data_IF_382572837679
#
_entry.id   IF_382572837679
#
_cell.length_a   1.000
_cell.length_b   1.000
_cell.length_c   1.000
_cell.angle_alpha   90.00
_cell.angle_beta   90.00
_cell.angle_gamma   90.00
#
_symmetry.space_group_name_H-M   'P 1'
#
loop_
_entity.id
_entity.type
_entity.pdbx_description
1 polymer ?
#
# COMPACT_ATOMS: atom_id res chain seq x y z
N UNK A 1 11.06 -26.19 -10.76
CA UNK A 1 12.08 -26.78 -10.42
C UNK A 1 13.36 -25.43 -10.55
N UNK A 2 13.89 -25.15 -9.57
CA UNK A 2 14.74 -24.01 -9.27
C UNK A 2 16.13 -24.02 -10.59
N UNK A 3 16.11 -22.70 -11.34
CA UNK A 3 17.53 -22.77 -12.06
C UNK A 3 17.91 -21.32 -11.49
N UNK A 4 17.76 -20.74 -11.17
CA UNK A 4 18.46 -19.82 -10.63
C UNK A 4 18.99 -19.81 -9.23
N UNK A 5 20.06 -18.94 -8.48
CA UNK A 5 20.28 -19.11 -7.14
C UNK A 5 19.08 -17.71 -6.52
N UNK A 6 19.09 -17.99 -5.19
CA UNK A 6 18.24 -17.20 -4.25
C UNK A 6 18.73 -15.32 -4.59
N UNK A 7 19.92 -15.19 -4.86
CA UNK A 7 20.42 -13.82 -5.10
C UNK A 7 19.59 -13.45 -6.00
N UNK A 8 20.07 -14.20 -7.02
CA UNK A 8 19.42 -13.64 -8.65
C UNK A 8 17.69 -13.51 -8.35
N UNK A 9 17.30 -14.72 -7.92
CA UNK A 9 15.67 -14.14 -7.72
C UNK A 9 15.73 -13.22 -7.20
N UNK A 10 16.22 -12.95 -6.24
CA UNK A 10 15.54 -11.54 -5.67
C UNK A 10 15.92 -10.45 -6.51
N UNK A 11 16.93 -10.88 -6.70
CA UNK A 11 17.13 -8.97 -7.62
C UNK A 11 16.29 -9.07 -8.89
N UNK A 12 15.87 -10.38 -9.29
CA UNK A 12 14.68 -10.09 -10.29
C UNK A 12 13.42 -9.87 -10.13
N UNK A 13 12.81 -10.44 -8.89
CA UNK A 13 11.39 -9.94 -8.08
C UNK A 13 11.67 -8.25 -8.16
N UNK A 14 12.84 -7.77 -7.67
CA UNK A 14 12.89 -6.23 -6.76
C UNK A 14 12.64 -5.44 -8.56
N UNK A 15 13.48 -6.15 -9.68
CA UNK A 15 13.48 -5.79 -10.87
C UNK A 15 11.66 -5.12 -11.43
N UNK A 16 10.78 -6.16 -10.86
CA UNK A 16 9.65 -6.22 -11.50
C UNK A 16 8.55 -5.55 -10.67
N UNK A 17 8.66 -5.47 -9.24
CA UNK A 17 7.64 -5.06 -8.54
C UNK A 17 8.06 -4.53 -7.56
N UNK A 18 7.27 -3.92 -6.39
CA UNK A 18 8.65 -3.42 -4.71
C UNK A 18 7.94 -4.27 -3.60
N UNK A 19 8.61 -4.30 -2.70
CA UNK A 19 8.73 -6.07 -1.95
C UNK A 19 8.72 -5.40 -0.53
N UNK A 20 8.20 -5.79 0.51
CA UNK A 20 8.87 -5.57 1.89
C UNK A 20 9.81 -6.80 1.86
N UNK A 21 10.92 -6.63 3.25
CA UNK A 21 11.71 -7.40 3.44
C UNK A 21 11.08 -8.77 3.32
N UNK A 22 9.91 -8.80 4.75
CA UNK A 22 9.34 -10.30 4.40
C UNK A 22 9.01 -10.46 3.20
N UNK A 23 7.92 -9.51 2.73
CA UNK A 23 7.53 -10.11 1.67
C UNK A 23 8.02 -10.98 0.16
N UNK A 24 9.39 -10.38 0.15
CA UNK A 24 10.22 -11.00 -0.81
C UNK A 24 10.70 -11.76 0.26
N UNK A 25 11.09 -12.00 0.96
CA UNK A 25 11.47 -13.47 1.46
C UNK A 25 10.18 -14.91 1.35
N UNK A 26 9.37 -14.25 1.93
CA UNK A 26 8.43 -14.99 1.45
C UNK A 26 7.76 -15.76 -0.04
N UNK A 27 7.88 -14.46 -1.04
CA UNK A 27 8.16 -14.87 -2.78
C UNK A 27 9.23 -15.82 -2.46
N UNK A 28 10.21 -15.50 -2.19
CA UNK A 28 11.75 -16.91 -2.47
C UNK A 28 10.79 -18.24 -1.84
N UNK A 29 10.53 -18.11 -1.03
CA UNK A 29 10.51 -19.53 0.11
C UNK A 29 9.59 -20.40 -0.68
N UNK A 30 8.21 -19.33 -1.36
CA UNK A 30 7.08 -19.83 -2.51
C UNK A 30 7.54 -20.20 -3.43
N UNK A 31 8.82 -19.80 -4.15
CA UNK A 31 9.03 -20.02 -5.10
C UNK A 31 10.24 -21.75 -5.08
N UNK A 32 10.45 -22.04 -3.70
CA UNK A 32 10.97 -22.95 -3.34
C UNK A 32 12.79 -22.95 -2.76
N UNK A 33 13.05 -21.76 -2.04
CA UNK A 33 14.07 -21.62 -1.64
C UNK A 33 14.13 -21.72 -0.56
N UNK A 34 15.00 -22.38 0.81
CA UNK A 34 14.49 -22.51 1.83
C UNK A 34 14.79 -21.28 2.67
N UNK A 35 14.16 -21.43 4.03
CA UNK A 35 14.18 -20.03 4.93
C UNK A 35 15.76 -19.28 4.92
N UNK A 36 16.32 -20.88 5.20
CA UNK A 36 17.85 -19.58 5.27
C UNK A 36 17.82 -18.87 4.21
N UNK A 37 17.84 -19.81 2.46
CA UNK A 37 18.37 -19.26 1.69
C UNK A 37 17.51 -18.12 1.19
N UNK A 38 16.33 -17.85 1.68
CA UNK A 38 15.74 -16.58 1.15
C UNK A 38 16.27 -15.05 1.68
N UNK A 39 16.43 -15.44 3.06
CA UNK A 39 17.29 -14.36 4.61
C UNK A 39 18.44 -14.51 3.78
N UNK A 40 19.22 -14.89 3.53
CA UNK A 40 20.35 -14.53 3.14
C UNK A 40 20.15 -13.65 1.86
N UNK A 41 19.54 -14.45 0.90
CA UNK A 41 19.62 -13.39 -0.37
C UNK A 41 18.81 -11.72 0.11
N UNK A 42 17.95 -12.12 0.44
CA UNK A 42 17.03 -10.77 1.42
C UNK A 42 18.14 -9.57 1.37
N UNK A 43 18.72 -10.50 2.69
CA UNK A 43 19.89 -9.68 3.55
C UNK A 43 20.97 -8.92 2.65
N UNK A 44 21.32 -9.25 1.34
CA UNK A 44 22.18 -9.06 0.79
C UNK A 44 22.40 -8.63 -0.60
N UNK A 45 20.60 -8.24 -0.83
CA UNK A 45 20.04 -7.90 -1.87
C UNK A 45 20.74 -6.46 -2.37
N UNK A 46 20.87 -5.81 -1.07
CA UNK A 46 20.96 -4.03 -1.51
C UNK A 46 19.63 -3.44 -1.33
N UNK A 47 18.39 -3.86 -1.25
CA UNK A 47 17.24 -2.92 -1.55
C UNK A 47 17.52 -1.76 -0.29
N UNK A 48 16.80 -0.76 -0.59
CA UNK A 48 16.14 0.53 0.44
C UNK A 48 14.89 0.02 1.15
N UNK A 49 14.49 -0.45 1.76
CA UNK A 49 13.40 -0.94 2.54
C UNK A 49 12.30 0.26 2.72
N UNK A 50 12.83 1.46 2.80
CA UNK A 50 11.83 3.02 2.79
C UNK A 50 11.92 3.35 1.07
N UNK A 51 12.52 2.86 0.42
CA UNK A 51 12.22 2.97 -1.47
C UNK A 51 11.57 2.04 -1.40
N UNK A 52 11.19 1.21 -1.13
CA UNK A 52 10.49 -0.21 -1.74
C UNK A 52 9.32 0.11 -0.96
N UNK A 53 9.11 0.68 0.27
CA UNK A 53 7.66 1.58 0.66
C UNK A 53 7.07 2.12 0.25
N UNK A 54 8.19 2.91 -0.50
CA UNK A 54 7.16 4.47 -1.68
C UNK A 54 6.74 4.23 -2.78
N UNK A 55 7.53 2.87 -2.91
CA UNK A 55 7.18 2.63 -4.75
C UNK A 55 5.86 1.85 -4.00
N UNK A 56 5.66 1.04 -3.71
CA UNK A 56 4.02 0.56 -3.14
C UNK A 56 3.58 1.26 -2.99
N UNK A 57 3.30 2.98 -2.37
CA UNK A 57 2.50 3.48 -2.08
C UNK A 57 2.29 4.39 -3.00
N UNK A 58 3.15 4.80 -4.14
CA UNK A 58 2.82 5.14 -5.18
C UNK A 58 1.76 4.74 -6.10
N UNK A 59 1.73 3.18 -6.37
CA UNK A 59 0.88 2.10 -6.54
C UNK A 59 0.00 1.99 -6.53
N UNK A 60 -0.28 1.80 -4.98
CA UNK A 60 -1.47 1.57 -4.45
C UNK A 60 -2.21 2.91 -4.70
N UNK A 61 -2.01 4.39 -4.33
CA UNK A 61 -2.57 5.48 -5.00
C UNK A 61 -2.87 5.85 -6.52
N UNK A 62 -2.30 4.98 -7.08
CA UNK A 62 -2.36 5.38 -8.79
C UNK A 62 -3.57 4.37 -9.11
N UNK A 63 -3.73 3.11 -8.20
CA UNK A 63 -5.31 2.11 -8.62
C UNK A 63 -6.39 2.58 -8.07
N UNK A 64 -6.13 3.14 -7.08
CA UNK A 64 -7.24 2.95 -5.88
C UNK A 64 -7.06 4.69 -5.34
N UNK A 65 -8.31 4.86 -4.26
CA UNK A 65 -8.29 5.88 -3.39
C UNK A 65 -8.03 5.46 -1.62
N UNK A 66 -7.33 6.16 -0.95
CA UNK A 66 -6.65 5.26 0.19
C UNK A 66 -6.79 6.91 1.41
N UNK A 67 -7.53 6.44 2.52
CA UNK A 67 -7.21 7.36 3.47
C UNK A 67 -5.84 7.19 4.36
N UNK A 68 -5.13 8.38 4.87
CA UNK A 68 -4.12 8.22 5.58
C UNK A 68 -3.38 6.98 6.07
N UNK A 69 -4.67 6.97 7.14
CA UNK A 69 -4.57 5.35 7.95
C UNK A 69 -4.55 4.21 7.08
N UNK A 70 -5.45 3.95 6.20
CA UNK A 70 -5.41 3.01 5.04
C UNK A 70 -4.75 2.51 4.35
N UNK A 71 -3.84 3.47 4.26
CA UNK A 71 -2.41 3.46 3.17
C UNK A 71 -1.70 2.65 3.98
N UNK A 72 -1.10 3.22 5.16
CA UNK A 72 -0.54 2.52 6.26
C UNK A 72 -0.57 1.04 6.70
N UNK A 73 -1.80 1.14 6.66
CA UNK A 73 -2.52 -0.37 7.03
C UNK A 73 -2.52 -1.27 5.76
N UNK A 74 -2.62 -0.62 4.53
CA UNK A 74 -2.15 -1.46 3.52
C UNK A 74 -0.88 -1.85 3.58
N UNK A 75 0.34 -1.27 3.48
CA UNK A 75 1.36 -1.15 3.13
C UNK A 75 1.99 -1.89 4.66
N UNK A 76 1.67 -1.72 6.02
CA UNK A 76 1.73 -3.11 6.91
C UNK A 76 1.51 -4.11 6.83
N UNK A 77 0.33 -4.72 5.65
CA UNK A 77 -0.47 -5.57 5.50
C UNK A 77 0.82 -6.60 4.51
N UNK A 78 1.44 -5.48 3.90
CA UNK A 78 2.45 -6.63 2.93
C UNK A 78 4.02 -6.97 3.59
N UNK A 79 3.88 -6.61 4.94
CA UNK A 79 5.13 -6.58 5.82
C UNK A 79 6.03 -5.78 6.05
N UNK A 80 5.43 -4.73 5.52
CA UNK A 80 6.43 -3.21 5.88
C UNK A 80 6.34 -2.90 7.34
N UNK A 81 7.75 -2.39 7.91
CA UNK A 81 7.44 -2.01 9.68
C UNK A 81 6.63 -0.74 9.34
N UNK A 82 5.82 -0.26 10.29
CA UNK A 82 4.89 0.76 10.73
C UNK A 82 6.06 1.91 10.22
N UNK A 83 7.06 2.44 10.85
CA UNK A 83 7.99 3.27 10.11
C UNK A 83 8.07 3.39 9.20
N UNK A 84 8.74 2.21 8.43
CA UNK A 84 8.29 2.38 7.08
C UNK A 84 7.26 2.95 6.10
N UNK A 85 6.27 2.47 6.61
CA UNK A 85 5.07 2.73 5.87
C UNK A 85 4.62 4.21 6.28
N UNK A 86 4.79 4.55 7.33
CA UNK A 86 4.19 5.51 7.98
C UNK A 86 5.28 6.81 6.73
N UNK A 87 6.81 6.60 6.87
CA UNK A 87 7.44 7.28 6.14
C UNK A 87 7.45 7.54 4.51
N UNK A 88 6.72 6.16 4.55
CA UNK A 88 6.22 6.32 2.62
C UNK A 88 5.08 7.13 2.51
N UNK A 89 3.97 7.14 3.35
CA UNK A 89 2.40 7.88 3.44
C UNK A 89 3.02 8.92 3.50
N UNK A 90 3.81 9.24 4.30
CA UNK A 90 3.88 10.61 4.81
C UNK A 90 5.15 11.64 3.59
N UNK A 91 5.54 10.84 2.68
CA UNK A 91 6.30 11.24 1.58
C UNK A 91 5.58 11.04 0.58
N UNK A 92 4.19 10.58 0.15
CA UNK A 92 3.86 10.19 -1.23
C UNK A 92 3.46 11.75 -2.44
N UNK A 93 3.11 12.59 -1.40
CA UNK A 93 2.57 13.59 -1.97
C UNK A 93 1.29 13.86 -2.09
N UNK A 94 0.30 12.89 -1.22
CA UNK A 94 -0.88 12.86 -1.38
C UNK A 94 -2.30 13.99 -0.70
N UNK A 95 -2.87 14.18 -1.68
CA UNK A 95 -3.96 15.28 -0.98
C UNK A 95 -4.67 14.32 -0.28
N UNK A 96 -5.04 13.91 1.05
CA UNK A 96 -6.08 13.13 1.60
C UNK A 96 -7.70 13.61 1.13
N UNK A 97 -7.52 15.05 1.06
CA UNK A 97 -8.95 15.82 1.40
C UNK A 97 -9.19 15.12 -0.50
N UNK A 98 -8.76 14.48 -1.51
CA UNK A 98 -8.98 14.58 -3.17
C UNK A 98 -9.35 13.32 -2.83
N UNK A 99 -8.30 12.66 -1.95
CA UNK A 99 -8.67 10.86 -1.91
C UNK A 99 -9.83 10.60 -1.05
N UNK A 100 -10.42 11.47 -0.60
CA UNK A 100 -11.82 11.15 0.22
C UNK A 100 -12.54 11.35 -1.08
N UNK A 101 -12.13 12.27 -1.74
CA UNK A 101 -13.02 12.58 -2.87
C UNK A 101 -13.43 11.56 -3.84
N UNK A 102 -12.30 11.10 -4.03
CA UNK A 102 -12.37 9.38 -5.12
C UNK A 102 -12.74 8.60 -4.41
N UNK A 103 -12.44 8.36 -3.05
CA UNK A 103 -13.42 7.29 -2.35
C UNK A 103 -15.02 7.74 -2.48
N UNK A 104 -15.19 8.65 -1.98
CA UNK A 104 -16.75 8.67 -2.13
C UNK A 104 -17.25 9.01 -3.53
N UNK A 105 -16.65 8.90 -4.62
CA UNK A 105 -17.37 8.71 -5.90
C UNK A 105 -17.23 7.62 -6.17
N UNK A 106 -16.20 6.54 -5.79
CA UNK A 106 -16.32 5.46 -6.39
C UNK A 106 -17.43 4.63 -5.16
N UNK A 107 -18.08 4.66 -4.53
CA UNK A 107 -18.76 4.29 -3.68
C UNK A 107 -20.63 4.61 -3.71
N UNK A 108 -20.18 6.04 -4.86
CA UNK A 108 -21.29 6.43 -5.20
C UNK A 108 -21.63 5.69 -6.70
N UNK A 109 -20.89 5.46 -7.32
CA UNK A 109 -20.42 4.77 -8.40
C UNK A 109 -21.71 3.24 -8.67
N UNK A 110 -21.27 3.04 -7.10
CA UNK A 110 -21.95 1.18 -7.11
C UNK A 110 -23.38 1.32 -6.21
N UNK A 111 -23.56 2.39 -5.24
CA UNK A 111 -24.75 2.59 -4.97
C UNK A 111 -25.29 3.73 -4.18
N UNK A 112 -26.42 4.15 -3.88
CA UNK A 112 -27.07 5.38 -3.55
C UNK A 112 -26.48 5.58 -2.10
N UNK A 113 -26.28 6.67 -2.07
CA UNK A 113 -25.87 7.00 -0.31
C UNK A 113 -26.35 7.94 0.15
N UNK A 114 -27.29 8.33 1.58
CA UNK A 114 -27.43 10.01 2.17
C UNK A 114 -25.76 10.41 2.35
N UNK A 115 -26.23 11.82 2.81
CA UNK A 115 -24.88 12.38 2.88
C UNK A 115 -24.10 11.60 4.44
N UNK A 116 -25.05 11.50 5.20
CA UNK A 116 -24.57 10.91 6.70
C UNK A 116 -24.09 9.63 7.03
N UNK A 117 -24.64 8.60 5.76
CA UNK A 117 -24.23 7.10 5.44
C UNK A 117 -22.58 7.11 5.20
N UNK A 118 -22.85 8.08 3.67
CA UNK A 118 -21.56 8.24 3.31
C UNK A 118 -20.18 8.62 3.97
N UNK A 119 -20.30 9.89 4.53
CA UNK A 119 -19.12 10.51 5.46
C UNK A 119 -19.37 9.01 6.28
N UNK A 120 -20.06 8.31 7.35
CA UNK A 120 -19.78 7.33 8.34
C UNK A 120 -18.85 6.45 7.77
N UNK A 121 -18.96 5.81 6.52
CA UNK A 121 -18.31 5.06 5.70
C UNK A 121 -17.13 5.30 5.23
N UNK A 122 -16.92 6.67 4.86
CA UNK A 122 -15.33 7.06 4.85
C UNK A 122 -14.69 7.01 5.89
N UNK A 123 -15.11 7.80 6.75
CA UNK A 123 -14.61 7.88 8.58
C UNK A 123 -14.46 6.36 8.85
N UNK A 124 -15.15 5.48 8.57
CA UNK A 124 -15.06 4.46 8.78
C UNK A 124 -13.51 2.99 8.12
N UNK A 125 -13.32 4.19 6.92
CA UNK A 125 -12.48 3.66 6.20
C UNK A 125 -10.87 4.29 6.77
N UNK A 126 -11.21 5.66 7.09
CA UNK A 126 -10.36 5.93 7.89
C UNK A 126 -9.80 7.17 7.65
N UNK A 127 -10.66 8.09 6.91
CA UNK A 127 -10.62 9.47 6.40
C UNK A 127 -11.02 10.05 7.89
N UNK A 128 -10.50 11.47 8.23
CA UNK A 128 -11.21 12.13 9.09
C UNK A 128 -12.51 12.82 9.20
N UNK A 129 -13.06 13.72 10.01
CA UNK A 129 -14.63 13.74 9.79
C UNK A 129 -14.69 14.41 9.04
N UNK A 130 -13.42 15.61 8.74
CA UNK A 130 -13.58 17.11 7.89
C UNK A 130 -13.28 16.44 6.38
N UNK A 131 -12.57 15.71 6.31
CA UNK A 131 -12.16 14.88 4.81
C UNK A 131 -13.28 14.33 4.29
N UNK A 132 -13.98 13.21 5.26
CA UNK A 132 -15.23 12.43 4.97
C UNK A 132 -15.87 13.62 4.39
N UNK A 133 -16.19 14.52 4.86
CA UNK A 133 -17.46 15.66 4.46
C UNK A 133 -17.30 16.37 3.55
N UNK A 134 -15.79 16.55 2.99
CA UNK A 134 -15.31 17.19 2.17
C UNK A 134 -15.68 16.20 0.66
N UNK A 135 -15.45 14.82 0.99
CA UNK A 135 -15.64 14.35 -0.13
C UNK A 135 -17.08 14.34 -0.22
N UNK A 136 -17.62 14.01 0.50
CA UNK A 136 -19.37 13.93 -0.08
C UNK A 136 -19.91 15.13 -0.35
N UNK A 137 -19.35 16.50 0.07
CA UNK A 137 -19.83 17.88 -0.58
C UNK A 137 -19.18 17.85 -2.12
N UNK A 138 -18.26 17.88 -2.03
CA UNK A 138 -17.30 17.47 -3.46
C UNK A 138 -18.09 16.49 -4.50
N UNK A 139 -19.09 15.73 -3.66
CA UNK A 139 -19.84 14.83 -5.05
C UNK A 139 -21.45 15.17 -4.93
N UNK A 140 -21.29 16.31 -4.47
CA UNK A 140 -23.24 16.67 -4.36
C UNK A 140 -23.96 16.18 -3.16
N UNK A 141 -23.32 16.28 -2.14
CA UNK A 141 -23.77 15.78 -0.92
C UNK A 141 -23.65 16.12 0.10
#
# INVERSE_FOLDING_TARGET
EITRDAATAAADYLTYSSFSYSGLIEQLEFEGYSHEEAVAAVDNCGADWNEQAAKSAATYLEYSAFSYTGLIGQLEFEGFTTEQATNAVDNSGADWNEQAVKAAKEYLDYSEFTREDLISQLEFDGFTAEQAAHGAEANGL
#
